data_IF_163841743864
#
_entry.id   IF_163841743864
#
_cell.length_a   1.000
_cell.length_b   1.000
_cell.length_c   1.000
_cell.angle_alpha   90.00
_cell.angle_beta   90.00
_cell.angle_gamma   90.00
#
_symmetry.space_group_name_H-M   'P 1'
#
loop_
_entity.id
_entity.type
_entity.pdbx_description
1 polymer ?
#
# COMPACT_ATOMS: atom_id res chain seq x y z
N UNK A 1 -11.34 16.91 -30.51
CA UNK A 1 -11.11 16.53 -28.94
C UNK A 1 -9.65 15.95 -28.91
N UNK A 2 -8.53 16.72 -28.28
CA UNK A 2 -7.21 15.70 -28.65
C UNK A 2 -7.20 15.59 -27.00
N UNK A 3 -7.96 13.84 -26.84
CA UNK A 3 -7.47 12.97 -25.94
C UNK A 3 -6.22 12.52 -26.31
N UNK A 4 -5.40 12.75 -25.31
CA UNK A 4 -4.08 12.44 -24.99
C UNK A 4 -4.17 11.29 -23.86
N UNK A 5 -4.26 9.71 -24.67
CA UNK A 5 -4.68 8.62 -24.27
C UNK A 5 -3.32 7.90 -23.70
N UNK A 6 -3.03 8.08 -22.08
CA UNK A 6 -1.86 6.51 -22.10
C UNK A 6 -2.50 5.23 -21.42
N UNK A 7 -2.23 4.35 -22.17
CA UNK A 7 -3.05 3.18 -21.39
C UNK A 7 -1.92 2.50 -21.14
N UNK A 8 -2.14 1.58 -19.96
CA UNK A 8 -1.06 0.70 -19.30
C UNK A 8 -1.77 -0.19 -19.15
N UNK A 9 -1.09 -1.51 -18.75
CA UNK A 9 -1.42 -2.88 -18.45
C UNK A 9 -0.71 -2.79 -17.22
N UNK A 10 -2.07 -3.28 -15.96
CA UNK A 10 -1.88 -3.47 -14.67
C UNK A 10 -0.43 -4.59 -14.54
N UNK A 11 0.04 -4.73 -13.56
CA UNK A 11 1.11 -5.69 -13.47
C UNK A 11 0.61 -6.80 -12.88
N UNK A 12 0.64 -7.70 -13.07
CA UNK A 12 -0.14 -8.99 -12.29
C UNK A 12 1.33 -9.55 -11.30
N UNK A 13 0.92 -9.55 -10.73
CA UNK A 13 1.83 -9.99 -9.21
C UNK A 13 1.14 -10.62 -8.16
N UNK A 14 1.47 -12.00 -8.53
CA UNK A 14 0.54 -12.79 -7.78
C UNK A 14 0.46 -12.90 -6.61
N UNK A 15 1.64 -11.92 -5.65
CA UNK A 15 1.87 -11.76 -4.40
C UNK A 15 1.08 -10.55 -3.88
N UNK A 16 0.58 -9.56 -4.66
CA UNK A 16 -0.61 -8.86 -4.20
C UNK A 16 -1.50 -8.66 -5.11
N UNK A 17 -2.85 -9.21 -4.65
CA UNK A 17 -3.89 -9.92 -5.89
C UNK A 17 -4.43 -8.72 -6.56
N UNK A 18 -3.68 -7.67 -7.25
CA UNK A 18 -4.26 -6.99 -8.23
C UNK A 18 -4.59 -7.65 -9.74
N UNK A 19 -5.75 -8.14 -9.80
CA UNK A 19 -5.88 -8.89 -10.80
C UNK A 19 -5.64 -8.33 -12.42
N UNK A 20 -5.19 -9.36 -13.26
CA UNK A 20 -5.03 -8.65 -14.59
C UNK A 20 -5.77 -7.80 -15.27
N UNK A 21 -5.32 -6.53 -16.12
CA UNK A 21 -6.22 -5.31 -16.26
C UNK A 21 -5.73 -4.37 -16.60
N UNK A 22 -6.62 -3.10 -17.46
CA UNK A 22 -5.92 -2.37 -18.18
C UNK A 22 -6.11 -0.93 -17.96
N UNK A 23 -5.25 -0.17 -17.15
CA UNK A 23 -5.64 1.46 -16.81
C UNK A 23 -5.59 2.27 -17.75
N UNK A 24 -6.40 3.08 -17.92
CA UNK A 24 -6.65 4.25 -18.81
C UNK A 24 -6.49 5.23 -18.41
N UNK A 25 -5.70 6.24 -18.52
CA UNK A 25 -5.41 7.50 -18.07
C UNK A 25 -5.70 8.87 -19.19
N UNK A 26 -6.44 9.47 -18.82
CA UNK A 26 -7.25 10.61 -19.93
C UNK A 26 -7.98 12.05 -19.40
N UNK A 27 -7.72 12.98 -20.40
CA UNK A 27 -8.27 14.33 -19.66
C UNK A 27 -9.86 14.68 -20.09
N UNK A 28 -10.69 14.93 -18.99
CA UNK A 28 -12.01 14.94 -19.28
C UNK A 28 -12.35 16.58 -18.48
N UNK A 29 -12.63 17.33 -19.29
CA UNK A 29 -12.87 18.96 -19.00
C UNK A 29 -11.98 19.56 -18.14
N UNK A 30 -10.26 18.93 -18.69
CA UNK A 30 -9.57 19.84 -17.98
C UNK A 30 -8.57 19.12 -16.78
N UNK A 31 -9.78 18.39 -15.84
CA UNK A 31 -9.40 17.56 -15.07
C UNK A 31 -8.51 16.11 -15.33
N UNK A 32 -7.11 15.72 -15.18
CA UNK A 32 -6.81 14.07 -15.24
C UNK A 32 -8.01 12.95 -14.44
N UNK A 33 -8.32 12.22 -15.13
CA UNK A 33 -9.00 11.08 -14.99
C UNK A 33 -8.31 9.42 -15.08
N UNK A 34 -8.92 8.68 -14.36
CA UNK A 34 -8.34 7.37 -14.62
C UNK A 34 -9.81 6.53 -14.51
N UNK A 35 -9.29 5.28 -15.80
CA UNK A 35 -10.73 4.40 -15.73
C UNK A 35 -9.90 3.01 -15.35
N UNK A 36 -10.09 1.81 -14.72
CA UNK A 36 -9.41 0.99 -14.74
C UNK A 36 -10.91 -0.59 -15.10
N UNK A 37 -10.11 -1.49 -16.53
CA UNK A 37 -10.96 -2.46 -16.77
C UNK A 37 -10.15 -3.49 -16.47
N UNK A 38 -10.47 -4.15 -15.63
CA UNK A 38 -10.29 -5.68 -14.49
C UNK A 38 -10.72 -6.53 -16.07
N UNK A 39 -9.36 -7.32 -16.04
CA UNK A 39 -9.65 -8.46 -17.16
C UNK A 39 -9.70 -9.81 -16.43
N UNK A 40 -10.41 -10.26 -15.76
CA UNK A 40 -10.68 -11.07 -14.36
C UNK A 40 -10.49 -12.17 -14.87
N UNK A 41 -11.01 -12.67 -15.93
CA UNK A 41 -11.53 -13.92 -16.66
C UNK A 41 -9.97 -14.36 -18.02
N UNK A 42 -9.23 -13.38 -17.99
CA UNK A 42 -8.10 -13.19 -19.03
C UNK A 42 -6.93 -14.70 -18.04
N UNK A 43 -7.22 -15.82 -19.77
CA UNK A 43 -5.98 -17.13 -19.55
C UNK A 43 -5.11 -16.74 -20.96
N UNK A 44 -4.15 -17.34 -21.19
CA UNK A 44 -2.83 -17.43 -21.70
C UNK A 44 -3.45 -17.67 -23.14
N UNK A 45 -4.29 -18.81 -23.24
CA UNK A 45 -5.37 -18.42 -24.55
C UNK A 45 -6.34 -18.21 -24.85
N UNK A 46 -7.04 -17.11 -24.32
CA UNK A 46 -7.71 -16.45 -24.37
C UNK A 46 -7.56 -15.66 -25.91
N UNK A 47 -8.49 -15.41 -26.88
CA UNK A 47 -8.28 -14.61 -28.38
C UNK A 47 -8.43 -12.81 -28.10
N UNK A 48 -7.31 -12.72 -27.92
CA UNK A 48 -6.80 -10.83 -27.71
C UNK A 48 -7.69 -10.38 -28.40
N UNK A 49 -7.87 -10.55 -29.70
CA UNK A 49 -8.33 -9.55 -30.91
C UNK A 49 -10.08 -10.03 -30.30
N UNK A 50 -10.68 -10.48 -30.34
CA UNK A 50 -12.01 -11.00 -29.84
C UNK A 50 -12.22 -10.01 -28.56
N UNK A 51 -11.69 -10.55 -27.79
CA UNK A 51 -11.76 -9.90 -25.82
C UNK A 51 -11.62 -8.42 -26.32
N UNK A 52 -10.59 -7.74 -26.96
CA UNK A 52 -10.43 -6.52 -27.08
C UNK A 52 -11.63 -5.70 -28.24
N UNK A 53 -12.92 -6.58 -28.96
CA UNK A 53 -13.14 -5.56 -29.57
C UNK A 53 -14.40 -6.07 -28.28
N UNK A 54 -14.87 -6.94 -27.48
CA UNK A 54 -15.80 -7.00 -26.73
C UNK A 54 -15.65 -5.34 -25.89
N UNK A 55 -14.31 -5.57 -25.13
CA UNK A 55 -14.22 -3.91 -24.60
C UNK A 55 -14.15 -2.79 -25.19
N UNK A 56 -14.23 -3.14 -26.82
CA UNK A 56 -13.82 -1.71 -27.21
C UNK A 56 -15.84 -1.19 -27.44
N UNK A 57 -16.66 -2.60 -27.39
CA UNK A 57 -18.58 -2.46 -26.81
C UNK A 57 -18.63 -1.59 -26.02
N UNK A 58 -17.91 -2.23 -24.61
CA UNK A 58 -18.65 -1.99 -23.42
C UNK A 58 -17.35 -0.13 -23.24
N UNK A 59 -16.33 -0.08 -23.78
CA UNK A 59 -15.45 1.05 -23.45
C UNK A 59 -15.65 2.25 -24.62
N UNK A 60 -16.11 3.40 -24.22
CA UNK A 60 -16.45 4.14 -25.44
C UNK A 60 -15.28 4.99 -25.78
N UNK A 61 -14.23 4.85 -24.77
CA UNK A 61 -12.50 5.24 -24.79
C UNK A 61 -11.34 4.57 -25.30
N UNK A 62 -12.15 3.31 -25.83
CA UNK A 62 -10.85 2.70 -26.64
C UNK A 62 -12.02 2.83 -28.09
N UNK A 63 -10.61 3.93 -28.83
CA UNK A 63 -10.87 3.89 -30.56
C UNK A 63 -10.71 3.10 -31.30
N UNK A 64 -10.46 3.35 -32.39
CA UNK A 64 -9.94 2.45 -33.50
C UNK A 64 -8.27 2.63 -33.48
N UNK A 65 -8.00 3.61 -33.29
CA UNK A 65 -6.58 4.06 -33.06
C UNK A 65 -5.64 3.59 -31.98
N UNK A 66 -6.22 3.01 -31.00
CA UNK A 66 -5.39 2.38 -29.92
C UNK A 66 -6.05 1.07 -29.83
N UNK A 67 -6.81 0.44 -30.58
CA UNK A 67 -6.96 -1.41 -30.65
C UNK A 67 -5.97 -1.87 -30.80
N UNK A 68 -4.90 -1.63 -31.66
CA UNK A 68 -3.91 -2.48 -31.54
C UNK A 68 -2.89 -2.32 -30.47
N UNK A 69 -2.88 -1.02 -29.52
CA UNK A 69 -1.91 -0.81 -28.44
C UNK A 69 -2.57 -1.69 -27.51
N UNK A 70 -3.72 -1.74 -27.44
CA UNK A 70 -4.58 -2.63 -26.14
C UNK A 70 -4.28 -3.78 -26.71
N UNK A 71 -4.91 -4.49 -27.88
CA UNK A 71 -4.35 -5.62 -28.42
C UNK A 71 -2.64 -5.83 -27.47
N UNK A 72 -2.00 -5.46 -28.06
CA UNK A 72 -0.79 -5.53 -27.06
C UNK A 72 -0.24 -5.75 -26.14
N UNK A 73 -1.21 -4.96 -25.63
CA UNK A 73 -0.79 -5.03 -23.79
C UNK A 73 -1.66 -5.84 -23.63
N UNK A 74 -2.69 -7.00 -23.90
CA UNK A 74 -3.43 -7.55 -23.50
C UNK A 74 -2.51 -8.79 -23.79
N UNK A 75 -2.05 -9.24 -24.77
CA UNK A 75 -1.01 -10.28 -25.35
C UNK A 75 -0.04 -10.66 -24.29
N UNK A 76 0.79 -9.14 -24.18
CA UNK A 76 1.68 -9.13 -23.16
C UNK A 76 1.33 -9.43 -21.34
N UNK A 77 -0.13 -9.31 -21.12
CA UNK A 77 -0.52 -10.08 -19.47
C UNK A 77 -0.72 -11.52 -19.82
N UNK A 78 -0.85 -11.92 -21.33
CA UNK A 78 -1.02 -13.40 -21.02
C UNK A 78 -0.03 -14.18 -21.23
N UNK A 79 1.16 -13.41 -21.96
CA UNK A 79 2.98 -14.04 -21.87
C UNK A 79 3.00 -14.17 -20.32
N UNK A 80 2.77 -13.22 -19.71
CA UNK A 80 3.13 -13.19 -17.69
C UNK A 80 1.94 -14.16 -17.36
N UNK A 81 1.20 -14.35 -17.76
CA UNK A 81 0.03 -15.50 -17.32
C UNK A 81 0.44 -17.27 -17.55
N UNK A 82 1.19 -16.95 -19.09
CA UNK A 82 1.76 -18.27 -19.08
C UNK A 82 3.43 -18.56 -18.67
N UNK A 83 4.26 -17.60 -18.40
CA UNK A 83 5.06 -18.00 -17.32
C UNK A 83 4.87 -18.86 -16.54
N UNK A 84 5.68 -20.43 -16.64
CA UNK A 84 5.45 -20.82 -15.58
C UNK A 84 7.37 -20.56 -15.00
N UNK A 85 6.30 -19.22 -13.82
CA UNK A 85 7.68 -19.21 -12.51
C UNK A 85 8.19 -19.72 -11.81
N UNK A 86 8.93 -20.94 -12.28
CA UNK A 86 9.91 -21.47 -10.94
C UNK A 86 10.49 -20.71 -9.97
N UNK A 87 9.62 -20.20 -9.26
CA UNK A 87 10.11 -19.20 -8.01
C UNK A 87 11.11 -19.80 -6.86
N UNK A 88 12.61 -19.61 -7.45
CA UNK A 88 13.43 -20.20 -6.72
C UNK A 88 14.04 -18.92 -5.34
N UNK A 89 13.50 -18.93 -4.55
CA UNK A 89 13.92 -18.04 -3.13
C UNK A 89 15.20 -18.73 -2.70
N UNK A 90 16.32 -17.71 -2.90
CA UNK A 90 17.21 -18.21 -1.90
C UNK A 90 17.50 -16.74 -0.93
N UNK A 91 18.54 -17.38 -0.29
CA UNK A 91 18.78 -16.15 1.13
C UNK A 91 19.83 -14.81 0.66
N UNK A 92 19.34 -14.18 0.57
CA UNK A 92 19.50 -12.91 0.38
C UNK A 92 20.53 -11.92 0.99
N UNK A 93 20.24 -11.85 2.03
CA UNK A 93 20.83 -11.60 3.42
C UNK A 93 20.25 -11.81 4.66
N UNK A 94 21.01 -11.89 5.87
CA UNK A 94 20.95 -11.89 7.42
C UNK A 94 21.21 -10.59 8.06
N UNK A 95 20.41 -10.01 8.49
CA UNK A 95 19.94 -8.83 9.52
C UNK A 95 19.88 -8.82 11.01
N UNK A 96 20.67 -8.56 11.96
CA UNK A 96 19.98 -8.50 13.04
C UNK A 96 19.69 -7.08 13.57
N UNK A 97 18.47 -6.72 13.58
CA UNK A 97 18.03 -5.17 13.12
C UNK A 97 18.12 -4.72 14.86
N UNK A 98 18.06 -5.32 16.06
CA UNK A 98 18.15 -4.78 17.38
C UNK A 98 18.79 -6.01 18.33
N UNK A 99 18.71 -5.28 19.34
CA UNK A 99 19.60 -5.83 20.67
C UNK A 99 18.17 -6.70 21.34
N UNK A 100 17.41 -5.67 21.30
CA UNK A 100 16.04 -6.46 22.27
C UNK A 100 15.29 -7.08 21.04
N UNK A 101 13.86 -7.61 21.25
CA UNK A 101 13.18 -8.63 21.02
C UNK A 101 12.44 -7.67 19.56
N UNK A 102 12.64 -7.88 18.27
CA UNK A 102 12.36 -7.56 17.26
C UNK A 102 10.27 -7.87 17.28
N UNK A 103 9.97 -6.61 16.91
CA UNK A 103 8.38 -6.93 16.66
C UNK A 103 7.84 -7.11 15.61
N UNK A 104 8.42 -6.35 14.49
CA UNK A 104 7.73 -6.44 13.25
C UNK A 104 8.43 -6.07 12.20
N UNK A 105 8.21 -6.27 11.03
CA UNK A 105 9.27 -5.97 10.09
C UNK A 105 7.58 -5.83 8.52
N UNK A 106 8.28 -4.41 8.26
CA UNK A 106 7.33 -4.08 6.87
C UNK A 106 8.49 -3.86 5.70
N UNK A 107 7.86 -4.13 4.28
CA UNK A 107 8.71 -3.51 2.98
C UNK A 107 7.64 -2.33 2.61
N UNK A 108 8.71 -1.47 1.90
CA UNK A 108 8.06 -0.43 0.59
C UNK A 108 7.32 -1.04 -0.74
N UNK A 109 6.75 -0.39 -1.37
CA UNK A 109 6.59 -0.77 -2.30
C UNK A 109 7.69 -1.46 -3.20
N UNK A 110 8.34 -0.86 -3.60
CA UNK A 110 9.77 -1.33 -4.25
C UNK A 110 10.33 -2.34 -4.01
N UNK A 111 10.67 -2.83 -2.29
CA UNK A 111 11.46 -4.09 -2.17
C UNK A 111 12.58 -2.88 -1.47
N UNK A 112 13.33 -2.17 -1.97
CA UNK A 112 14.00 -1.79 -1.60
C UNK A 112 15.05 -1.15 -0.72
N UNK A 113 13.53 -0.91 0.26
CA UNK A 113 13.82 -0.46 1.75
C UNK A 113 12.47 -1.30 2.61
N UNK A 114 13.04 -1.95 4.55
CA UNK A 114 12.16 -1.98 5.16
C UNK A 114 12.47 -1.46 6.27
N UNK A 115 11.55 -1.50 7.67
CA UNK A 115 11.32 -1.31 8.71
C UNK A 115 11.06 -2.08 9.34
N UNK A 116 11.91 -2.13 10.62
CA UNK A 116 11.27 -2.61 12.22
C UNK A 116 10.62 -1.96 13.39
N UNK A 117 10.02 -2.94 13.92
CA UNK A 117 9.90 -2.07 15.10
C UNK A 117 10.42 -2.92 16.33
N UNK A 118 10.56 -2.65 17.83
CA UNK A 118 11.28 -3.49 18.83
C UNK A 118 11.02 -2.91 20.12
N UNK A 119 10.76 -3.47 20.92
CA UNK A 119 10.90 -3.30 22.69
C UNK A 119 12.24 -2.39 22.77
N UNK A 120 13.20 -2.17 21.87
CA UNK A 120 14.30 -0.88 22.22
C UNK A 120 13.02 0.54 22.57
N UNK A 121 11.96 0.20 22.00
CA UNK A 121 10.51 1.68 21.72
C UNK A 121 11.61 2.41 20.30
N UNK A 122 12.03 1.80 19.74
CA UNK A 122 12.77 2.38 18.15
C UNK A 122 11.72 1.79 17.31
N UNK A 123 12.11 2.41 15.85
CA UNK A 123 11.58 1.76 14.28
C UNK A 123 13.19 2.24 13.51
N UNK A 124 13.50 1.18 13.27
CA UNK A 124 14.68 1.27 12.38
C UNK A 124 14.26 1.24 11.05
N UNK A 125 15.07 2.51 10.15
CA UNK A 125 14.68 2.04 8.12
C UNK A 125 15.76 1.55 7.56
N UNK A 126 15.95 0.57 6.90
CA UNK A 126 17.03 0.26 6.23
C UNK A 126 17.05 0.01 4.93
N UNK A 127 18.29 0.09 4.26
CA UNK A 127 18.10 0.04 2.98
C UNK A 127 18.35 -1.77 2.69
N UNK A 128 17.66 -2.36 2.19
CA UNK A 128 17.61 -3.72 1.56
C UNK A 128 18.84 -4.65 0.93
N UNK A 129 19.53 -3.41 -0.38
CA UNK A 129 20.54 -4.57 -0.71
C UNK A 129 22.01 -4.00 0.08
N UNK A 130 22.40 -3.04 0.95
CA UNK A 130 23.53 -2.82 1.18
C UNK A 130 23.39 -3.24 2.61
N UNK A 131 22.08 -3.32 3.22
CA UNK A 131 22.00 -3.74 4.50
C UNK A 131 22.03 -2.64 5.75
N UNK A 132 22.06 -1.58 5.20
CA UNK A 132 22.53 -0.42 6.17
C UNK A 132 20.77 0.47 6.93
N UNK A 133 21.73 0.48 8.21
CA UNK A 133 20.40 1.27 8.73
C UNK A 133 20.76 2.71 8.79
N UNK A 134 19.51 2.97 7.98
CA UNK A 134 19.40 4.01 7.60
C UNK A 134 18.60 5.59 8.50
N UNK A 135 18.19 4.99 8.82
CA UNK A 135 17.18 5.79 9.83
C UNK A 135 17.24 4.67 11.33
N UNK A 136 17.22 5.59 12.83
CA UNK A 136 16.42 5.25 14.15
C UNK A 136 15.09 6.64 14.12
N UNK A 137 13.99 5.84 14.29
CA UNK A 137 13.36 6.75 14.53
C UNK A 137 12.87 6.57 16.01
N UNK A 138 13.32 7.81 16.69
CA UNK A 138 12.95 7.37 18.72
C UNK A 138 12.11 8.46 18.58
N UNK A 139 11.39 8.06 20.04
CA UNK A 139 10.37 9.00 20.73
C UNK A 139 8.90 8.25 21.01
N UNK A 140 8.84 7.10 20.61
CA UNK A 140 7.92 6.20 21.79
C UNK A 140 8.71 5.97 22.95
N UNK A 141 7.46 5.95 23.97
CA UNK A 141 7.40 6.03 25.79
C UNK A 141 7.70 4.13 25.62
N UNK A 142 7.30 3.45 25.46
CA UNK A 142 7.51 2.02 24.88
C UNK A 142 7.40 0.95 24.38
N UNK A 143 7.22 0.14 23.65
CA UNK A 143 7.27 -0.89 22.48
C UNK A 143 7.06 -0.26 21.31
N UNK A 144 7.45 -0.15 20.15
CA UNK A 144 7.17 -0.42 19.06
C UNK A 144 6.20 -1.67 18.31
N UNK A 145 5.03 -1.81 18.35
CA UNK A 145 4.47 -2.93 18.04
C UNK A 145 3.66 -3.22 16.35
N UNK A 146 2.87 -1.99 16.13
CA UNK A 146 2.70 -2.14 14.59
C UNK A 146 3.72 -0.61 13.67
N UNK A 147 3.73 -0.85 12.57
CA UNK A 147 4.33 -0.35 11.83
C UNK A 147 4.17 -0.36 10.41
N UNK A 148 3.80 0.47 9.84
CA UNK A 148 3.97 0.56 8.33
C UNK A 148 4.56 1.68 7.78
N UNK A 149 4.77 1.38 6.06
CA UNK A 149 4.55 2.61 4.98
C UNK A 149 3.59 2.91 4.31
N UNK A 150 3.35 4.30 4.56
CA UNK A 150 2.57 4.62 3.37
C UNK A 150 2.22 3.83 1.99
N UNK A 151 2.42 2.78 1.73
CA UNK A 151 2.06 1.98 0.23
C UNK A 151 0.98 2.32 -0.39
N UNK A 152 1.39 3.04 -2.09
CA UNK A 152 2.49 2.60 -2.40
C UNK A 152 3.66 3.87 -2.98
N UNK A 153 3.81 4.99 -1.87
CA UNK A 153 4.25 6.08 -1.82
C UNK A 153 5.67 5.62 -0.86
N UNK A 154 5.92 5.48 -0.24
CA UNK A 154 7.26 4.98 1.03
C UNK A 154 7.91 6.04 1.38
N UNK A 155 6.62 7.38 1.45
CA UNK A 155 7.68 8.33 1.67
C UNK A 155 7.41 8.95 2.99
N UNK A 156 6.17 8.37 3.93
CA UNK A 156 5.91 8.07 5.51
C UNK A 156 5.56 6.89 6.10
N UNK A 157 5.81 6.63 7.25
CA UNK A 157 6.11 5.54 8.24
C UNK A 157 5.41 6.15 9.13
N UNK A 158 4.10 5.00 9.77
CA UNK A 158 3.47 5.26 10.91
C UNK A 158 4.09 4.17 12.29
N UNK A 159 3.64 4.33 13.44
CA UNK A 159 4.51 3.55 14.29
C UNK A 159 3.02 3.62 14.98
N UNK A 160 2.97 2.49 15.69
CA UNK A 160 2.09 1.89 16.78
C UNK A 160 2.53 1.53 17.99
N UNK A 161 2.29 2.00 18.97
CA UNK A 161 3.09 1.96 20.34
C UNK A 161 2.01 1.27 21.62
N UNK A 162 2.59 0.68 22.51
CA UNK A 162 2.45 0.12 23.33
C UNK A 162 2.00 1.65 24.56
N UNK A 163 2.80 2.35 24.21
CA UNK A 163 2.97 3.89 24.87
C UNK A 163 1.04 4.41 24.40
N UNK A 164 0.52 3.79 23.69
CA UNK A 164 -0.61 4.47 23.38
C UNK A 164 -0.73 5.44 22.24
N UNK A 165 0.49 5.95 21.55
CA UNK A 165 0.04 6.62 20.84
C UNK A 165 0.66 6.00 19.43
N UNK A 166 0.36 6.89 18.40
CA UNK A 166 0.87 6.32 16.92
C UNK A 166 1.84 8.00 16.59
N UNK A 167 3.02 7.36 15.90
CA UNK A 167 3.60 8.50 15.32
C UNK A 167 3.75 8.49 13.98
N UNK A 168 3.70 9.51 13.31
CA UNK A 168 3.71 9.84 11.69
C UNK A 168 5.65 10.38 11.66
N UNK A 169 5.58 10.01 10.61
CA UNK A 169 7.35 10.19 9.99
C UNK A 169 7.48 10.17 8.90
N UNK A 170 8.60 10.75 8.45
CA UNK A 170 8.92 11.23 7.48
C UNK A 170 10.37 9.81 7.32
N UNK A 171 10.15 9.11 6.23
CA UNK A 171 11.01 8.05 5.58
C UNK A 171 12.17 8.74 5.32
N UNK A 172 12.11 9.80 4.48
CA UNK A 172 13.53 10.51 4.22
C UNK A 172 14.27 11.57 5.08
N UNK A 173 13.59 12.12 5.97
CA UNK A 173 14.51 12.82 6.99
C UNK A 173 14.22 12.49 8.87
N UNK A 174 13.72 11.02 8.82
CA UNK A 174 13.53 10.63 10.18
C UNK A 174 12.82 11.55 11.39
N UNK A 175 11.98 12.73 10.47
CA UNK A 175 11.49 13.84 11.06
C UNK A 175 10.08 13.11 11.43
N UNK A 176 9.63 13.24 12.72
CA UNK A 176 8.35 12.99 13.64
C UNK A 176 7.24 14.07 13.14
N UNK A 177 6.51 13.46 12.08
CA UNK A 177 5.20 14.88 11.87
C UNK A 177 4.27 15.05 12.61
N UNK A 178 3.70 14.02 13.42
CA UNK A 178 2.51 14.16 14.39
C UNK A 178 2.82 13.04 15.14
N UNK A 179 2.02 13.36 16.49
CA UNK A 179 1.90 11.93 17.69
C UNK A 179 0.33 12.30 17.77
N UNK A 180 -0.66 11.15 17.09
CA UNK A 180 -1.60 11.08 17.34
C UNK A 180 -2.10 10.39 19.09
N UNK A 181 -2.21 10.87 19.54
CA UNK A 181 -3.22 10.40 20.91
C UNK A 181 -4.83 10.36 21.31
N UNK A 182 -4.93 10.04 21.72
CA UNK A 182 -6.35 8.95 22.18
C UNK A 182 -6.65 7.92 22.26
N UNK A 183 -5.58 7.15 22.34
CA UNK A 183 -6.10 5.71 22.88
C UNK A 183 -5.70 5.55 24.08
N UNK A 184 -6.42 4.68 24.89
CA UNK A 184 -6.57 4.42 26.40
C UNK A 184 -5.76 2.95 26.24
N UNK A 185 -5.28 2.24 25.65
CA UNK A 185 -4.59 1.32 25.75
C UNK A 185 -3.79 1.26 24.39
N UNK A 186 -2.97 0.00 24.72
CA UNK A 186 -1.69 -0.32 23.48
C UNK A 186 -2.44 -0.09 22.33
N UNK A 187 -1.37 0.01 21.62
CA UNK A 187 -1.34 0.27 19.49
C UNK A 187 -1.27 -1.04 18.91
N UNK A 188 -1.81 -1.87 18.32
CA UNK A 188 -1.38 -3.39 17.95
C UNK A 188 -1.73 -3.44 16.76
N UNK A 189 -2.41 -2.78 15.91
CA UNK A 189 -2.17 -2.76 14.84
C UNK A 189 -2.56 -1.75 13.79
N UNK A 190 -2.09 -1.12 12.73
CA UNK A 190 -2.20 0.49 12.23
C UNK A 190 -2.10 0.40 10.68
N UNK A 191 -2.86 1.01 9.80
CA UNK A 191 -2.71 0.70 8.11
C UNK A 191 -2.86 2.54 7.27
N UNK A 192 -1.89 2.64 6.66
CA UNK A 192 -2.44 3.76 5.87
C UNK A 192 -3.58 3.44 4.93
N UNK A 193 -4.47 4.57 4.39
CA UNK A 193 -5.06 4.22 3.07
C UNK A 193 -4.65 4.50 2.07
N UNK A 194 -5.39 4.05 0.59
CA UNK A 194 -4.43 4.05 -0.40
C UNK A 194 -4.10 5.17 -0.76
N UNK A 195 -4.67 6.28 -0.49
CA UNK A 195 -4.41 7.56 -1.20
C UNK A 195 -3.43 8.41 -0.24
N UNK A 196 -3.09 7.71 1.08
CA UNK A 196 -1.66 8.26 2.03
C UNK A 196 -2.72 9.56 2.91
N UNK A 197 -3.96 9.59 2.66
CA UNK A 197 -4.26 10.69 3.24
C UNK A 197 -4.85 10.41 4.70
N UNK A 198 -4.90 9.15 5.09
CA UNK A 198 -5.17 8.71 6.42
C UNK A 198 -4.69 7.78 7.30
N UNK A 199 -4.31 7.74 8.14
CA UNK A 199 -4.27 6.38 9.15
C UNK A 199 -5.37 5.81 10.18
N UNK A 200 -5.42 4.75 10.00
CA UNK A 200 -5.93 3.79 10.84
C UNK A 200 -5.52 3.19 12.27
N UNK A 201 -5.70 3.35 13.47
CA UNK A 201 -4.84 2.89 14.48
C UNK A 201 -5.72 1.99 14.93
N UNK A 202 -5.61 0.28 15.76
CA UNK A 202 -6.57 -0.67 16.36
C UNK A 202 -6.31 -0.29 17.86
N UNK A 203 -6.63 -0.80 18.83
CA UNK A 203 -6.20 -0.72 20.15
C UNK A 203 -6.65 -1.51 20.65
N UNK A 204 -5.91 -2.19 22.06
CA UNK A 204 -6.82 -2.99 23.15
C UNK A 204 -7.72 -2.21 23.57
N UNK A 205 -7.83 -1.13 23.74
CA UNK A 205 -9.05 -0.32 24.05
C UNK A 205 -10.33 -0.59 23.56
N UNK A 206 -10.34 -1.53 22.72
CA UNK A 206 -11.82 -1.98 21.85
C UNK A 206 -12.13 -0.97 20.90
N UNK A 207 -11.38 -0.08 20.67
CA UNK A 207 -11.83 0.92 19.48
C UNK A 207 -10.28 0.96 18.35
N UNK A 208 -10.98 1.67 17.66
CA UNK A 208 -10.50 1.51 15.85
C UNK A 208 -10.40 3.69 15.70
N UNK A 209 -9.43 4.34 15.72
CA UNK A 209 -9.42 5.61 15.62
C UNK A 209 -8.84 6.02 14.04
N UNK A 210 -9.58 6.49 13.02
CA UNK A 210 -8.69 7.32 12.00
C UNK A 210 -8.11 8.88 12.13
N UNK A 211 -7.18 8.96 11.47
CA UNK A 211 -6.08 10.00 12.12
C UNK A 211 -5.71 10.75 10.29
N UNK A 212 -6.05 12.41 10.53
CA UNK A 212 -5.90 12.97 9.43
C UNK A 212 -3.84 12.95 9.79
N UNK A 213 -3.63 12.74 7.93
CA UNK A 213 -2.34 12.58 8.11
C UNK A 213 -1.50 14.28 7.52
N UNK A 214 -2.32 15.24 7.14
CA UNK A 214 -1.77 16.52 6.86
C UNK A 214 -2.25 17.25 8.24
N UNK A 215 -3.00 17.27 8.76
CA UNK A 215 -3.15 18.00 9.93
C UNK A 215 -2.86 17.88 11.48
N UNK A 216 -2.65 16.24 11.34
CA UNK A 216 -2.32 15.60 12.52
C UNK A 216 -3.71 15.32 13.75
N UNK A 217 -4.70 15.37 13.19
CA UNK A 217 -6.16 15.72 13.94
C UNK A 217 -6.90 14.30 14.02
N UNK A 218 -7.19 13.90 15.09
CA UNK A 218 -8.44 12.47 14.98
C UNK A 218 -9.57 12.99 14.28
N UNK A 219 -9.85 12.13 13.38
CA UNK A 219 -11.21 12.42 12.67
C UNK A 219 -12.49 11.42 13.42
N UNK A 220 -12.24 10.35 13.57
CA UNK A 220 -13.24 9.47 13.89
C UNK A 220 -12.81 8.54 14.98
N UNK A 221 -13.43 7.87 15.79
CA UNK A 221 -13.39 6.66 16.78
C UNK A 221 -14.28 5.51 16.36
N UNK A 222 -14.12 4.82 16.08
CA UNK A 222 -15.05 3.29 15.63
C UNK A 222 -15.31 2.56 17.15
N UNK A 223 -16.60 2.16 17.55
CA UNK A 223 -16.45 1.54 18.78
C UNK A 223 -17.89 0.41 18.38
N UNK A 224 -17.89 -0.53 19.15
CA UNK A 224 -18.70 -1.44 19.15
C UNK A 224 -19.88 -0.30 19.93
N UNK A 225 -21.13 -0.06 19.85
CA UNK A 225 -22.31 -0.10 20.61
C UNK A 225 -22.70 -1.34 20.92
N UNK A 226 -22.52 -1.78 22.12
CA UNK A 226 -23.42 -2.92 22.46
C UNK A 226 -25.01 -1.62 22.47
N UNK A 227 -25.95 -1.86 21.79
CA UNK A 227 -26.92 -2.32 21.97
C UNK A 227 -27.25 -1.44 23.18
N UNK A 228 -27.65 -0.05 23.94
CA UNK A 228 -28.02 0.07 25.15
C UNK A 228 -29.09 -0.75 25.50
N UNK A 229 -28.97 -1.97 26.70
CA UNK A 229 -30.16 -3.03 27.44
C UNK A 229 -30.87 -1.15 27.76
N UNK A 230 -32.11 -0.88 27.04
CA UNK A 230 -33.41 -0.31 27.44
C UNK A 230 -34.02 -1.19 28.55
N UNK A 231 -33.62 -1.40 29.75
CA UNK A 231 -34.55 -1.73 30.55
C UNK A 231 -35.71 -0.47 31.37
#
# INVERSE_FOLDING_TARGET
>A
MNVQMEIYSKKVKREHAEPPGIILEYVQGGEPKTRSIDLLDLRPDTDAIALVEEIQKGEPLITASCKEHVIHLVRRLQEKLGEKEDHKFCLFKVLRAHILPLTNVAFNKSGSRFITGSYDRTCKVWDTASGEELRTLEGHGNVVYAIAFNNPYGDKIATGSFDKTCKLWSTETGKCYHTFRGHSAEIVCLSFNLQSTLVATGSMDTTAKLWNIENGEQIVTLSVCLPSLCF
#
